data_IF_819377556023
#
_entry.id   IF_819377556023
#
_cell.length_a   1.000
_cell.length_b   1.000
_cell.length_c   1.000
_cell.angle_alpha   90.00
_cell.angle_beta   90.00
_cell.angle_gamma   90.00
#
_symmetry.space_group_name_H-M   'P 1'
#
loop_
_entity.id
_entity.type
_entity.pdbx_description
1 polymer ?
#
# COMPACT_ATOMS: atom_id res chain seq x y z
N UNK A 1 32.98 24.55 24.20
CA UNK A 1 33.74 23.29 23.70
C UNK A 1 32.57 22.25 23.07
N UNK A 2 33.33 21.76 22.58
CA UNK A 2 32.38 20.78 20.99
C UNK A 2 31.95 19.49 22.00
N UNK A 3 30.81 19.09 22.24
CA UNK A 3 30.35 17.84 22.53
C UNK A 3 30.88 16.82 21.78
N UNK A 4 31.75 15.36 22.82
CA UNK A 4 31.96 14.53 21.61
C UNK A 4 31.44 13.91 20.60
N UNK A 5 32.33 13.74 19.44
CA UNK A 5 31.40 13.39 18.37
C UNK A 5 30.27 12.12 18.56
N UNK A 6 30.92 11.09 19.34
CA UNK A 6 30.48 9.72 19.89
C UNK A 6 28.51 10.32 19.97
N UNK A 7 28.45 11.53 20.89
CA UNK A 7 26.98 11.85 21.38
C UNK A 7 26.70 12.05 20.92
N UNK A 8 26.88 12.96 19.47
CA UNK A 8 26.15 13.74 18.54
C UNK A 8 25.79 12.14 17.85
N UNK A 9 26.13 11.32 17.33
CA UNK A 9 26.11 10.13 16.27
C UNK A 9 24.83 9.42 17.41
N UNK A 10 25.17 8.95 18.22
CA UNK A 10 23.80 8.33 19.12
C UNK A 10 22.74 9.12 19.66
N UNK A 11 22.84 9.93 19.66
CA UNK A 11 21.56 11.15 20.07
C UNK A 11 21.18 11.24 18.24
N UNK A 12 21.58 11.09 17.04
CA UNK A 12 20.94 11.45 15.65
C UNK A 12 20.70 10.30 15.43
N UNK A 13 21.25 8.78 15.77
CA UNK A 13 20.58 7.48 15.32
C UNK A 13 19.72 7.07 15.92
N UNK A 14 19.53 7.86 17.56
CA UNK A 14 18.18 7.66 18.19
C UNK A 14 16.98 8.49 17.49
N UNK A 15 17.01 9.56 17.18
CA UNK A 15 15.95 10.34 16.33
C UNK A 15 15.55 9.88 15.23
N UNK A 16 16.46 9.35 14.24
CA UNK A 16 16.16 8.88 13.17
C UNK A 16 15.20 7.72 13.85
N UNK A 17 15.48 6.32 14.61
CA UNK A 17 14.87 5.64 14.85
C UNK A 17 13.47 6.31 15.61
N UNK A 18 13.07 6.97 16.09
CA UNK A 18 12.68 7.59 17.04
C UNK A 18 11.34 8.03 15.54
N UNK A 19 11.70 8.67 14.29
CA UNK A 19 11.12 9.50 13.26
C UNK A 19 11.14 7.85 12.55
N UNK A 20 11.15 7.28 12.43
CA UNK A 20 10.71 6.23 11.51
C UNK A 20 9.96 5.07 12.30
N UNK A 21 9.91 4.74 13.70
CA UNK A 21 8.85 4.05 14.11
C UNK A 21 7.85 5.16 14.26
N UNK A 22 7.79 6.32 14.96
CA UNK A 22 6.41 7.32 14.83
C UNK A 22 5.98 7.29 13.26
N UNK A 23 6.32 7.40 12.19
CA UNK A 23 5.85 7.32 11.01
C UNK A 23 5.27 6.25 10.82
N UNK A 24 5.67 5.03 11.09
CA UNK A 24 5.30 3.39 11.03
C UNK A 24 3.94 3.47 11.88
N UNK A 25 4.02 4.15 13.13
CA UNK A 25 3.09 4.07 14.35
C UNK A 25 1.63 4.90 13.98
N UNK A 26 2.28 5.90 13.23
CA UNK A 26 0.97 7.30 13.03
C UNK A 26 0.41 6.57 11.56
N UNK A 27 1.14 5.98 10.75
CA UNK A 27 0.22 5.51 9.43
C UNK A 27 -0.38 4.15 9.73
N UNK A 28 0.07 3.15 10.48
CA UNK A 28 -0.13 1.84 10.85
C UNK A 28 -1.83 2.25 11.88
N UNK A 29 -1.55 3.37 12.68
CA UNK A 29 -2.67 3.89 13.54
C UNK A 29 -4.33 4.15 12.20
N UNK A 30 -3.49 5.12 10.88
CA UNK A 30 -4.78 5.53 10.12
C UNK A 30 -5.25 4.49 9.44
N UNK A 31 -4.73 3.13 9.09
CA UNK A 31 -5.14 2.15 8.99
C UNK A 31 -6.93 1.47 9.54
N UNK A 32 -6.48 1.96 11.12
CA UNK A 32 -7.87 1.85 11.48
C UNK A 32 -9.02 2.71 11.16
N UNK A 33 -8.93 3.75 10.94
CA UNK A 33 -9.80 4.70 9.79
C UNK A 33 -10.31 4.32 8.73
N UNK A 34 -9.38 3.40 7.59
CA UNK A 34 -9.21 2.65 6.21
C UNK A 34 -10.28 1.67 6.73
N UNK A 35 -9.32 0.63 6.92
CA UNK A 35 -9.55 -1.28 6.58
C UNK A 35 -10.98 -1.67 7.76
N UNK A 36 -10.90 -0.98 9.46
CA UNK A 36 -11.27 -1.84 9.82
C UNK A 36 -12.97 -2.15 9.46
N UNK A 37 -13.21 -1.27 8.05
CA UNK A 37 -15.12 -1.57 7.92
C UNK A 37 -14.94 -3.05 7.26
N UNK A 38 -13.69 -3.28 6.36
CA UNK A 38 -13.38 -4.65 5.33
C UNK A 38 -13.82 -5.42 7.14
N UNK A 39 -13.18 -5.59 7.99
CA UNK A 39 -13.74 -6.74 8.96
C UNK A 39 -15.23 -7.34 8.84
N UNK A 40 -16.06 -6.22 8.55
CA UNK A 40 -17.76 -6.80 8.71
C UNK A 40 -17.67 -7.18 7.33
N UNK A 41 -18.91 -8.24 6.94
CA UNK A 41 -19.01 -8.87 6.28
C UNK A 41 -20.73 -7.61 5.17
N UNK A 42 -21.23 -7.06 6.44
CA UNK A 42 -22.55 -6.27 6.33
C UNK A 42 -23.15 -7.30 5.05
N UNK A 43 -24.17 -8.53 5.46
CA UNK A 43 -24.51 -9.31 4.65
C UNK A 43 -26.02 -8.84 5.24
N UNK A 44 -26.97 -8.75 4.22
CA UNK A 44 -28.38 -8.70 4.20
C UNK A 44 -28.91 -6.98 4.65
N UNK A 45 -28.26 -5.84 4.20
CA UNK A 45 -28.42 -4.86 4.84
C UNK A 45 -29.62 -3.82 4.45
N UNK A 46 -30.42 -4.06 5.24
CA UNK A 46 -31.45 -3.72 5.04
C UNK A 46 -32.35 -2.25 4.64
N UNK A 47 -32.93 -2.07 3.36
CA UNK A 47 -33.16 -1.04 2.48
C UNK A 47 -31.95 -0.97 1.44
N UNK A 48 -31.08 -1.88 0.96
CA UNK A 48 -30.17 -1.83 0.13
C UNK A 48 -30.33 -2.76 -0.76
N UNK A 49 -30.98 -1.94 -1.99
CA UNK A 49 -31.80 -3.38 -3.28
C UNK A 49 -30.65 -2.27 -4.57
N UNK A 50 -29.11 -2.19 -4.10
CA UNK A 50 -28.50 -2.07 -5.53
C UNK A 50 -28.00 -3.60 -6.08
N UNK A 51 -27.28 -3.27 -7.38
CA UNK A 51 -26.93 -4.34 -8.18
C UNK A 51 -25.87 -4.96 -7.46
N UNK A 52 -24.85 -3.89 -6.97
CA UNK A 52 -23.74 -4.54 -5.87
C UNK A 52 -23.87 -4.97 -4.47
N UNK A 53 -23.29 -6.09 -3.78
CA UNK A 53 -23.49 -6.04 -2.72
C UNK A 53 -23.31 -5.04 -1.83
N UNK A 54 -23.79 -4.49 -0.91
CA UNK A 54 -23.18 -3.43 0.10
C UNK A 54 -21.72 -3.19 0.59
N UNK A 55 -20.77 -4.68 1.29
CA UNK A 55 -19.75 -4.17 0.85
C UNK A 55 -18.77 -3.70 -0.36
N UNK A 56 -18.95 -4.08 -1.40
CA UNK A 56 -18.20 -3.82 -2.65
C UNK A 56 -18.52 -2.63 -2.58
N UNK A 57 -20.16 -2.25 -2.84
CA UNK A 57 -19.92 -0.39 -2.82
C UNK A 57 -19.50 0.44 -2.11
N UNK A 58 -19.26 0.08 -0.69
CA UNK A 58 -18.31 0.59 0.31
C UNK A 58 -17.04 0.85 0.16
N UNK A 59 -16.25 -0.13 -0.32
CA UNK A 59 -14.95 -0.48 -1.02
C UNK A 59 -14.46 0.37 -2.30
N UNK A 60 -15.77 0.31 -3.16
CA UNK A 60 -15.81 1.37 -4.18
C UNK A 60 -15.51 2.83 -4.02
N UNK A 61 -16.83 2.80 -3.01
CA UNK A 61 -16.72 4.40 -3.03
C UNK A 61 -16.06 5.04 -1.92
N UNK A 62 -15.11 4.57 -0.95
CA UNK A 62 -13.96 4.46 -0.06
C UNK A 62 -12.84 4.93 -1.34
N UNK A 63 -12.96 3.97 -2.06
CA UNK A 63 -11.27 4.45 -3.45
C UNK A 63 -11.88 5.34 -4.43
N UNK A 64 -12.90 5.61 -4.54
CA UNK A 64 -13.38 6.92 -4.98
C UNK A 64 -13.00 7.86 -4.19
N UNK A 65 -12.88 8.35 -3.40
CA UNK A 65 -13.19 9.16 -2.28
C UNK A 65 -11.48 9.08 -2.68
N UNK A 66 -10.48 8.07 -2.33
CA UNK A 66 -9.25 8.44 -2.61
C UNK A 66 -8.29 8.91 -4.06
N UNK A 67 -9.07 8.13 -4.90
CA UNK A 67 -8.67 8.73 -5.84
C UNK A 67 -9.27 10.40 -6.01
N UNK A 68 -10.21 10.53 -5.53
CA UNK A 68 -10.50 12.29 -5.59
C UNK A 68 -9.01 12.65 -5.06
N UNK A 69 -9.24 12.26 -3.89
CA UNK A 69 -8.04 12.98 -2.90
C UNK A 69 -6.33 12.89 -3.68
N UNK A 70 -6.13 11.92 -4.31
CA UNK A 70 -4.91 12.18 -5.26
C UNK A 70 -4.73 13.13 -6.44
N UNK A 71 -5.95 13.34 -7.03
CA UNK A 71 -6.13 14.31 -7.58
C UNK A 71 -5.84 15.53 -7.23
N UNK A 72 -6.57 16.27 -6.02
CA UNK A 72 -6.55 17.19 -5.49
C UNK A 72 -5.31 17.38 -4.70
N UNK A 73 -4.84 16.31 -4.46
CA UNK A 73 -3.13 16.50 -2.97
C UNK A 73 -2.18 17.16 -4.16
N UNK A 74 -1.84 16.38 -5.14
CA UNK A 74 -0.84 17.14 -5.82
C UNK A 74 -0.15 18.71 -5.62
N UNK A 75 -0.96 19.11 -5.73
CA UNK A 75 -1.19 20.79 -5.76
C UNK A 75 -1.02 21.32 -4.16
N UNK A 76 -1.90 20.92 -3.22
CA UNK A 76 -2.47 21.42 -2.08
C UNK A 76 -1.27 20.43 -1.27
N UNK A 77 -0.21 19.37 -1.55
CA UNK A 77 0.89 19.09 -0.73
C UNK A 77 2.32 20.02 -0.78
N UNK A 78 2.13 19.80 -2.30
CA UNK A 78 3.37 21.71 -2.72
C UNK A 78 3.34 22.79 -1.80
N UNK A 79 2.39 23.32 -1.54
CA UNK A 79 1.88 24.58 -0.90
C UNK A 79 2.24 24.39 0.51
N UNK A 80 2.16 23.49 0.80
CA UNK A 80 1.91 23.29 2.61
C UNK A 80 3.18 23.43 3.36
N UNK A 81 3.28 25.00 4.02
CA UNK A 81 4.49 25.26 5.04
C UNK A 81 4.63 23.75 5.92
N UNK A 82 5.63 23.63 6.62
CA UNK A 82 6.29 22.54 7.52
C UNK A 82 5.79 22.49 8.75
N UNK A 83 4.85 24.06 9.53
CA UNK A 83 4.29 23.92 10.71
C UNK A 83 3.13 23.94 10.70
N UNK A 84 2.28 23.21 9.93
CA UNK A 84 0.84 22.91 10.15
C UNK A 84 0.47 21.03 9.50
N UNK A 85 1.60 20.61 9.56
CA UNK A 85 1.19 19.40 8.75
C UNK A 85 0.98 18.54 10.08
N UNK A 86 1.18 18.56 11.18
CA UNK A 86 0.69 17.78 12.46
C UNK A 86 -0.88 17.95 12.31
N UNK A 87 -1.18 19.17 12.43
CA UNK A 87 -2.71 19.58 12.63
C UNK A 87 -3.56 19.27 11.55
N UNK A 88 -3.20 19.12 10.13
CA UNK A 88 -3.33 18.91 9.07
C UNK A 88 -3.62 17.19 9.65
N UNK A 89 -2.97 16.79 9.57
CA UNK A 89 -3.10 15.06 9.93
C UNK A 89 -3.95 14.66 10.59
N UNK A 90 -3.91 15.39 11.80
CA UNK A 90 -5.49 14.99 12.98
C UNK A 90 -6.47 15.61 12.45
N UNK A 91 -6.68 16.76 11.85
CA UNK A 91 -7.55 16.93 11.07
C UNK A 91 -8.57 16.30 9.93
N UNK A 92 -7.65 15.72 8.94
CA UNK A 92 -7.92 14.76 8.22
C UNK A 92 -8.69 13.38 8.70
N UNK A 93 -7.97 13.25 9.58
CA UNK A 93 -8.07 11.84 10.18
C UNK A 93 -9.29 12.18 10.81
N UNK A 94 -9.72 13.38 11.65
CA UNK A 94 -10.87 13.36 12.33
C UNK A 94 -12.13 13.49 11.50
N UNK A 95 -11.45 14.09 10.49
CA UNK A 95 -12.57 14.18 8.95
C UNK A 95 -13.07 12.74 9.05
N UNK A 96 -12.25 12.36 8.68
CA UNK A 96 -12.12 10.51 8.37
C UNK A 96 -13.37 9.87 9.05
N UNK A 97 -12.89 10.19 10.66
CA UNK A 97 -13.67 9.67 11.64
C UNK A 97 -15.00 9.83 12.13
N UNK A 98 -15.16 11.55 11.34
CA UNK A 98 -16.80 11.86 11.62
C UNK A 98 -17.28 11.00 10.42
N UNK A 99 -16.66 10.66 9.20
CA UNK A 99 -17.45 10.18 8.50
C UNK A 99 -17.51 8.54 8.40
N UNK A 100 -17.18 7.76 9.51
CA UNK A 100 -17.00 6.55 9.86
C UNK A 100 -18.28 6.59 11.20
N UNK A 101 -18.62 7.67 11.60
CA UNK A 101 -19.57 7.78 12.65
C UNK A 101 -20.64 7.93 11.64
N UNK A 102 -20.72 9.01 10.81
CA UNK A 102 -21.79 8.91 9.65
C UNK A 102 -22.81 7.79 8.78
N UNK A 103 -21.41 6.85 8.60
CA UNK A 103 -21.52 5.38 8.06
C UNK A 103 -21.76 4.80 8.91
N UNK A 104 -22.24 5.03 10.25
CA UNK A 104 -22.91 4.08 11.12
C UNK A 104 -24.02 4.64 11.48
N UNK A 105 -24.31 5.81 11.72
CA UNK A 105 -25.88 6.99 11.79
C UNK A 105 -26.46 6.79 10.74
N UNK A 106 -26.30 6.45 9.30
CA UNK A 106 -27.08 7.22 8.17
C UNK A 106 -28.16 5.78 7.66
N UNK A 107 -28.74 6.40 6.45
CA UNK A 107 -29.42 5.43 6.00
C UNK A 107 -28.73 4.51 5.31
N UNK A 108 -28.67 3.29 4.85
CA UNK A 108 -27.80 2.64 3.69
C UNK A 108 -27.13 3.15 2.34
N UNK A 109 -28.18 3.74 1.85
CA UNK A 109 -27.49 4.77 0.82
C UNK A 109 -26.88 6.05 0.83
N UNK A 110 -27.30 6.37 2.02
CA UNK A 110 -25.92 7.59 2.41
C UNK A 110 -24.67 6.83 3.14
N UNK A 111 -24.86 5.75 3.53
CA UNK A 111 -23.69 5.30 4.32
C UNK A 111 -22.55 5.06 2.76
N UNK A 112 -22.69 4.62 2.39
CA UNK A 112 -21.82 5.44 0.73
C UNK A 112 -21.49 6.36 0.61
N UNK A 113 -22.06 7.30 0.51
CA UNK A 113 -21.29 8.72 0.49
C UNK A 113 -20.72 8.91 1.78
N UNK A 114 -20.77 8.96 2.85
CA UNK A 114 -19.92 8.63 3.75
C UNK A 114 -18.91 7.68 3.58
N UNK A 115 -18.99 6.75 2.98
CA UNK A 115 -17.30 5.76 2.45
C UNK A 115 -16.91 6.98 1.80
N UNK A 116 -17.11 7.67 0.71
CA UNK A 116 -16.49 8.66 0.06
C UNK A 116 -15.76 9.62 0.66
N UNK A 117 -16.62 10.44 1.56
CA UNK A 117 -16.24 11.08 2.59
C UNK A 117 -15.10 10.72 3.81
N UNK A 118 -15.27 9.75 3.85
CA UNK A 118 -14.16 8.85 4.62
C UNK A 118 -12.85 8.53 3.85
N UNK A 119 -12.83 8.32 2.95
CA UNK A 119 -11.33 7.90 1.85
C UNK A 119 -10.72 9.45 1.28
N UNK A 120 -11.68 10.24 1.36
CA UNK A 120 -11.33 11.47 1.00
C UNK A 120 -9.71 12.33 1.41
N UNK A 121 -10.26 12.46 3.32
CA UNK A 121 -8.89 12.91 3.74
C UNK A 121 -8.04 11.51 3.60
N UNK A 122 -8.20 10.33 3.72
CA UNK A 122 -6.93 9.68 4.16
C UNK A 122 -6.02 9.66 3.20
N UNK A 123 -6.07 9.72 2.01
CA UNK A 123 -5.76 9.68 0.60
C UNK A 123 -4.44 10.89 0.56
N UNK A 124 -4.08 11.44 1.59
CA UNK A 124 -3.77 12.85 1.67
C UNK A 124 -2.40 11.97 2.84
N UNK A 125 -2.64 11.30 3.57
CA UNK A 125 -2.30 11.14 5.00
C UNK A 125 -0.69 10.24 4.81
N UNK A 126 -0.51 10.04 3.81
CA UNK A 126 0.93 8.76 3.42
C UNK A 126 1.65 9.95 2.88
N UNK A 127 1.26 11.13 1.84
CA UNK A 127 2.36 11.70 1.58
C UNK A 127 2.74 13.16 2.91
N UNK A 128 1.82 13.53 3.74
CA UNK A 128 1.80 14.15 4.89
C UNK A 128 2.87 13.54 5.74
N UNK A 129 2.92 12.32 5.72
CA UNK A 129 3.71 11.28 7.03
C UNK A 129 5.05 11.14 6.22
N UNK A 130 5.55 11.26 5.37
CA UNK A 130 6.13 10.72 4.83
C UNK A 130 7.16 11.81 4.06
N UNK A 131 6.35 13.01 4.36
CA UNK A 131 7.43 14.64 4.44
C UNK A 131 8.09 14.90 5.04
N UNK A 132 7.71 14.29 6.72
CA UNK A 132 8.76 14.27 7.65
C UNK A 132 10.04 13.77 7.26
N UNK A 133 10.06 12.49 6.85
CA UNK A 133 11.47 11.16 6.58
C UNK A 133 11.90 11.93 5.26
N UNK A 134 11.05 12.53 4.79
CA UNK A 134 11.57 13.28 3.22
C UNK A 134 13.14 14.19 3.30
N UNK A 135 13.72 14.03 2.14
CA UNK A 135 15.14 15.15 2.53
C UNK A 135 16.05 14.11 3.02
N UNK A 136 16.30 13.23 4.18
CA UNK A 136 17.01 12.99 4.92
C UNK A 136 18.08 11.75 3.96
N UNK A 137 18.96 11.43 4.61
CA UNK A 137 20.00 10.97 4.14
C UNK A 137 19.93 9.08 4.09
N UNK A 138 18.67 8.63 4.85
CA UNK A 138 18.45 7.49 5.65
C UNK A 138 16.98 7.65 4.74
N UNK A 139 16.65 8.27 3.93
CA UNK A 139 15.20 8.45 3.19
C UNK A 139 14.25 6.99 2.52
N UNK A 140 15.37 6.33 2.02
CA UNK A 140 15.27 5.11 1.70
C UNK A 140 14.81 3.79 2.91
N UNK A 141 15.49 3.60 3.17
CA UNK A 141 15.39 2.95 5.03
C UNK A 141 13.81 3.53 5.55
N UNK A 142 13.76 4.66 5.54
CA UNK A 142 12.32 5.63 6.29
C UNK A 142 11.14 4.96 5.63
N UNK A 143 11.17 4.94 4.44
CA UNK A 143 10.72 4.57 3.20
C UNK A 143 9.87 3.40 3.28
N UNK A 144 11.39 2.26 3.70
CA UNK A 144 11.04 1.02 3.50
C UNK A 144 10.39 0.56 4.66
N UNK A 145 10.37 1.38 6.09
CA UNK A 145 9.69 0.93 7.86
C UNK A 145 7.94 1.32 7.25
N UNK A 146 7.80 2.82 6.16
CA UNK A 146 6.56 2.90 6.55
C UNK A 146 5.96 2.14 5.19
N UNK A 147 6.33 1.37 4.41
CA UNK A 147 5.38 0.70 3.67
C UNK A 147 5.46 -0.90 4.07
N UNK A 148 6.48 -1.36 5.36
CA UNK A 148 6.46 -2.11 6.59
C UNK A 148 5.02 -2.14 6.95
N UNK A 149 4.63 -1.03 7.58
CA UNK A 149 3.42 -0.53 8.54
C UNK A 149 2.17 -1.14 7.56
N UNK A 150 1.74 -0.62 6.53
CA UNK A 150 0.43 -1.54 5.71
C UNK A 150 0.38 -2.61 5.52
N UNK A 151 1.59 -3.65 5.37
CA UNK A 151 1.64 -5.03 5.27
C UNK A 151 0.90 -5.43 6.47
N UNK A 152 1.24 -4.92 7.85
CA UNK A 152 0.77 -5.73 8.92
C UNK A 152 -0.49 -4.57 9.41
N UNK A 153 -0.52 -3.53 9.41
CA UNK A 153 -1.69 -3.06 10.15
C UNK A 153 -3.30 -3.46 9.34
N UNK A 154 -3.13 -3.80 8.48
CA UNK A 154 -4.70 -3.96 8.16
C UNK A 154 -5.07 -5.39 8.43
N UNK A 155 -4.25 -6.11 8.63
CA UNK A 155 -4.43 -7.74 9.89
C UNK A 155 -4.81 -7.15 11.37
N UNK A 156 -3.81 -6.25 11.42
CA UNK A 156 -4.00 -5.84 13.19
C UNK A 156 -5.44 -5.01 13.18
N UNK A 157 -5.63 -4.34 12.34
CA UNK A 157 -7.15 -3.07 12.44
C UNK A 157 -8.21 -4.25 12.19
N UNK A 158 -7.78 -4.94 11.54
CA UNK A 158 -9.25 -5.96 11.28
C UNK A 158 -9.46 -7.13 12.42
N UNK A 159 -8.21 -7.41 13.37
CA UNK A 159 -8.44 -8.34 14.45
C UNK A 159 -8.93 -7.19 15.83
N UNK A 160 -9.21 -6.12 15.87
CA UNK A 160 -9.00 -5.27 16.76
C UNK A 160 -10.88 -5.20 16.51
N UNK A 161 -11.59 -4.98 15.07
CA UNK A 161 -12.59 -4.76 14.50
C UNK A 161 -13.34 -5.89 14.97
N UNK A 162 -12.80 -7.33 14.66
CA UNK A 162 -13.85 -7.92 14.88
C UNK A 162 -13.91 -8.89 16.30
N UNK A 163 -12.74 -8.10 16.92
CA UNK A 163 -12.52 -8.49 18.48
C UNK A 163 -14.07 -7.53 18.79
N UNK A 164 -14.02 -6.28 18.48
CA UNK A 164 -15.24 -5.58 18.76
C UNK A 164 -16.52 -6.03 18.85
N UNK A 165 -16.52 -6.74 17.31
CA UNK A 165 -17.99 -6.89 17.27
C UNK A 165 -18.18 -8.20 17.96
N UNK A 166 -17.19 -9.14 18.25
CA UNK A 166 -17.15 -10.33 18.50
C UNK A 166 -17.71 -10.89 19.81
N UNK A 167 -16.38 -10.19 20.83
CA UNK A 167 -16.24 -10.27 22.08
C UNK A 167 -16.98 -9.20 22.51
N UNK A 168 -16.89 -7.74 22.06
CA UNK A 168 -17.34 -6.42 23.05
C UNK A 168 -19.13 -6.45 22.67
N UNK A 169 -18.96 -7.20 21.48
CA UNK A 169 -20.93 -6.97 20.87
C UNK A 169 -21.07 -5.56 20.38
N UNK A 170 -19.89 -5.03 20.09
CA UNK A 170 -20.52 -3.96 18.96
C UNK A 170 -21.00 -3.93 17.93
N UNK A 171 -22.20 -2.90 17.36
CA UNK A 171 -22.37 -3.10 16.05
C UNK A 171 -22.17 -3.05 14.82
N UNK A 172 -22.00 -3.98 13.82
CA UNK A 172 -21.23 -3.86 12.99
C UNK A 172 -20.96 -2.65 12.26
N UNK A 173 -21.90 -1.95 11.97
CA UNK A 173 -21.58 -0.28 11.58
C UNK A 173 -20.78 0.43 12.42
N UNK A 174 -20.72 0.34 13.46
CA UNK A 174 -20.03 1.42 14.70
C UNK A 174 -18.91 0.46 14.83
N UNK A 175 -18.45 -0.80 14.85
CA UNK A 175 -16.77 -1.41 15.00
C UNK A 175 -15.77 -0.11 14.08
N UNK A 176 -15.81 0.19 12.91
CA UNK A 176 -14.76 0.96 12.41
C UNK A 176 -14.61 2.09 12.93
N UNK A 177 -15.50 3.19 13.55
CA UNK A 177 -15.72 4.38 14.11
C UNK A 177 -14.76 3.92 15.58
N UNK A 178 -15.14 2.76 16.44
CA UNK A 178 -14.63 2.43 17.78
C UNK A 178 -13.42 1.78 17.54
N UNK A 179 -12.98 1.28 16.45
CA UNK A 179 -11.91 0.61 15.69
C UNK A 179 -10.80 2.08 15.75
N UNK A 180 -11.17 2.89 15.27
CA UNK A 180 -10.45 4.22 14.79
C UNK A 180 -10.16 4.97 16.36
N UNK A 181 -11.20 4.83 17.45
CA UNK A 181 -11.03 5.86 18.35
C UNK A 181 -10.07 4.87 19.26
N UNK A 182 -9.74 3.65 18.66
CA UNK A 182 -9.15 3.21 19.74
C UNK A 182 -7.47 2.95 19.47
N UNK A 183 -7.65 3.45 17.65
CA UNK A 183 -5.90 3.85 17.39
C UNK A 183 -5.78 4.75 17.40
N UNK A 184 -6.13 5.95 17.88
CA UNK A 184 -6.36 7.24 18.07
C UNK A 184 -5.12 8.05 18.80
N UNK A 185 -5.13 7.53 20.27
CA UNK A 185 -4.02 8.03 20.67
C UNK A 185 -2.55 7.67 20.42
N UNK A 186 -2.66 6.13 20.33
CA UNK A 186 -1.34 6.12 19.62
C UNK A 186 -0.98 6.77 18.35
N UNK A 187 -1.85 7.21 17.33
CA UNK A 187 -1.71 8.33 16.15
C UNK A 187 -1.26 9.58 17.06
N UNK A 188 -2.12 10.30 17.53
CA UNK A 188 -1.76 11.34 18.14
C UNK A 188 -0.20 11.75 19.02
N UNK A 189 0.15 10.65 19.65
CA UNK A 189 1.15 10.84 20.03
C UNK A 189 2.18 10.40 19.12
N UNK A 190 1.93 9.77 17.95
CA UNK A 190 3.27 9.78 17.48
C UNK A 190 2.74 10.74 16.15
N UNK A 191 2.14 11.42 15.89
CA UNK A 191 2.14 13.00 15.02
C UNK A 191 2.61 14.11 15.83
N UNK A 192 2.85 14.13 17.19
CA UNK A 192 3.25 15.00 17.91
C UNK A 192 4.96 14.66 18.33
N UNK A 193 4.82 13.53 18.05
CA UNK A 193 6.80 13.01 17.92
C UNK A 193 7.14 13.45 16.58
N UNK A 194 6.69 12.96 15.63
CA UNK A 194 6.82 13.44 14.12
C UNK A 194 7.11 15.19 14.21
N UNK A 195 5.83 15.71 14.44
CA UNK A 195 6.01 17.50 14.52
C UNK A 195 7.11 17.81 15.25
N UNK A 196 7.90 17.41 16.03
CA UNK A 196 9.25 17.35 16.94
C UNK A 196 10.50 17.31 16.44
N UNK A 197 10.32 16.47 15.22
CA UNK A 197 11.30 15.93 14.64
C UNK A 197 12.45 17.48 13.88
N UNK A 198 13.31 17.27 13.85
CA UNK A 198 14.15 18.32 13.12
C UNK A 198 14.38 18.34 11.80
N UNK A 199 14.52 19.42 11.03
CA UNK A 199 14.01 19.91 9.76
C UNK A 199 15.49 19.13 8.93
N UNK A 200 15.84 18.66 8.33
CA UNK A 200 16.84 17.98 7.49
C UNK A 200 18.21 18.71 7.55
N UNK A 201 19.02 18.48 7.88
CA UNK A 201 20.59 19.09 8.44
C UNK A 201 21.44 19.70 7.19
N UNK A 202 22.73 20.22 7.02
CA UNK A 202 23.21 20.17 5.98
C UNK A 202 24.04 19.27 5.31
N UNK A 203 24.24 18.35 6.02
CA UNK A 203 24.90 16.65 5.82
C UNK A 203 24.05 16.27 4.93
N UNK A 204 22.54 16.08 5.63
CA UNK A 204 21.51 15.72 4.47
C UNK A 204 21.06 15.64 3.38
N UNK A 205 21.40 17.24 3.51
CA UNK A 205 20.82 17.92 1.91
C UNK A 205 22.68 18.20 0.96
N UNK A 206 23.67 18.11 1.33
CA UNK A 206 24.71 17.92 1.06
C UNK A 206 24.96 16.18 0.13
N UNK A 207 24.69 15.59 0.63
CA UNK A 207 24.54 13.98 0.19
C UNK A 207 23.62 13.57 -0.40
N UNK A 208 22.20 14.53 -0.91
CA UNK A 208 21.41 14.45 -1.81
C UNK A 208 21.50 15.63 -3.54
N UNK A 209 21.95 14.80 -4.36
CA UNK A 209 21.31 15.51 -5.63
C UNK A 209 20.32 15.84 -5.64
N UNK A 210 20.48 17.37 -6.03
CA UNK A 210 18.62 17.67 -6.27
C UNK A 210 17.78 17.01 -7.13
N UNK A 211 17.07 15.83 -7.20
CA UNK A 211 15.98 15.40 -7.85
C UNK A 211 15.16 16.71 -8.18
N UNK A 212 15.22 17.05 -9.44
CA UNK A 212 14.27 18.14 -10.14
C UNK A 212 12.95 17.37 -10.38
N UNK A 213 11.74 17.60 -10.03
CA UNK A 213 10.27 17.24 -10.94
C UNK A 213 10.62 16.74 -12.16
N UNK A 214 10.11 15.78 -13.08
CA UNK A 214 9.84 16.03 -13.77
C UNK A 214 8.39 17.13 -14.70
N UNK A 215 9.43 18.08 -15.97
CA UNK A 215 8.73 19.03 -16.39
C UNK A 215 7.54 17.89 -17.66
N UNK A 216 6.67 18.61 -17.85
CA UNK A 216 5.85 17.83 -18.61
C UNK A 216 6.66 17.54 -20.63
N UNK A 217 7.19 18.17 -20.97
CA UNK A 217 8.49 17.94 -21.86
C UNK A 217 9.39 16.40 -21.42
N UNK A 218 9.92 16.58 -20.25
CA UNK A 218 10.74 15.59 -19.85
C UNK A 218 9.83 14.24 -19.66
N UNK A 219 8.28 14.03 -19.46
CA UNK A 219 7.47 12.84 -19.14
C UNK A 219 7.02 12.90 -20.38
N UNK A 220 7.14 13.70 -21.50
CA UNK A 220 6.59 12.81 -22.60
C UNK A 220 7.82 11.90 -23.50
N UNK A 221 8.84 12.69 -23.47
CA UNK A 221 10.16 12.11 -23.47
C UNK A 221 10.45 11.32 -23.00
N UNK A 222 10.60 10.36 -21.77
CA UNK A 222 10.75 9.52 -20.84
C UNK A 222 9.47 8.69 -21.93
N UNK A 223 8.47 8.68 -21.37
CA UNK A 223 7.24 7.92 -22.04
C UNK A 223 7.16 7.80 -23.71
N UNK A 224 7.85 7.95 -24.20
CA UNK A 224 7.92 8.17 -25.79
C UNK A 224 9.09 6.96 -25.84
N UNK A 225 10.24 7.12 -25.05
CA UNK A 225 11.65 6.53 -24.91
C UNK A 225 11.33 5.24 -24.30
N UNK A 226 10.42 4.49 -23.52
CA UNK A 226 10.07 3.74 -22.67
C UNK A 226 9.03 3.21 -22.55
N UNK A 227 7.59 3.95 -22.90
CA UNK A 227 5.91 3.39 -22.84
C UNK A 227 5.50 2.07 -23.07
N UNK A 228 6.61 1.68 -23.66
CA UNK A 228 6.03 -0.16 -24.57
C UNK A 228 6.68 -1.05 -22.92
N UNK A 229 7.98 -0.39 -22.83
CA UNK A 229 8.03 -1.32 -21.60
C UNK A 229 7.30 -0.66 -20.37
N UNK A 230 6.71 0.26 -19.85
CA UNK A 230 6.13 1.12 -19.06
C UNK A 230 4.45 0.68 -18.72
N UNK A 231 4.18 0.61 -20.02
CA UNK A 231 2.61 0.09 -20.15
C UNK A 231 2.47 -0.99 -19.76
N UNK A 232 3.68 -2.55 -19.90
CA UNK A 232 3.44 -3.92 -19.41
C UNK A 232 3.69 -3.98 -18.17
N UNK A 233 4.72 -2.89 -17.47
CA UNK A 233 5.11 -3.27 -16.07
C UNK A 233 3.63 -2.51 -15.38
N UNK A 234 3.39 -1.87 -16.11
CA UNK A 234 1.78 -0.93 -15.30
C UNK A 234 0.84 -1.72 -14.89
N UNK A 235 0.60 -2.77 -16.22
CA UNK A 235 -0.11 -3.47 -16.33
C UNK A 235 -0.25 -5.24 -15.42
N UNK A 236 0.85 -5.26 -14.97
CA UNK A 236 1.71 -6.05 -14.28
C UNK A 236 1.45 -5.08 -13.03
N UNK A 237 1.49 -4.10 -12.49
CA UNK A 237 0.99 -4.15 -11.24
C UNK A 237 -0.44 -3.63 -11.26
N UNK A 238 -1.07 -2.97 -11.81
CA UNK A 238 -2.51 -3.61 -11.77
C UNK A 238 -2.90 -4.69 -11.08
N UNK A 239 -2.35 -5.48 -11.96
CA UNK A 239 -3.16 -7.17 -11.51
C UNK A 239 -2.53 -7.10 -10.37
N UNK A 240 -1.74 -7.25 -9.80
CA UNK A 240 -0.89 -7.25 -8.62
C UNK A 240 -1.80 -6.74 -7.03
N UNK A 241 -2.14 -5.44 -8.16
CA UNK A 241 -2.96 -4.66 -6.55
C UNK A 241 -4.33 -4.42 -6.65
N UNK A 242 -5.23 -5.22 -8.06
CA UNK A 242 -6.21 -5.69 -7.65
C UNK A 242 -6.35 -7.26 -7.13
N UNK A 243 -5.26 -7.65 -7.24
CA UNK A 243 -5.67 -9.32 -6.59
C UNK A 243 -5.85 -8.84 -5.03
N UNK A 244 -4.46 -8.08 -4.72
CA UNK A 244 -3.73 -7.57 -3.56
C UNK A 244 -5.09 -6.87 -2.62
N UNK A 245 -5.68 -6.31 -3.43
CA UNK A 245 -6.90 -5.41 -2.52
C UNK A 245 -7.99 -6.40 -2.57
N UNK A 246 -8.23 -7.31 -3.28
CA UNK A 246 -9.41 -8.60 -3.14
C UNK A 246 -8.89 -9.24 -1.99
N UNK A 247 -7.93 -10.21 -1.65
CA UNK A 247 -7.63 -10.53 -0.99
C UNK A 247 -7.58 -9.74 0.64
N UNK A 248 -7.21 -8.49 0.70
CA UNK A 248 -7.29 -7.50 1.70
C UNK A 248 -8.90 -7.34 2.43
N UNK A 249 -9.51 -6.53 1.46
CA UNK A 249 -10.95 -6.33 1.39
C UNK A 249 -11.89 -7.48 1.77
N UNK A 250 -11.92 -8.34 1.20
CA UNK A 250 -12.55 -9.78 1.60
C UNK A 250 -11.92 -10.70 2.21
N UNK A 251 -11.00 -10.44 3.14
CA UNK A 251 -10.28 -11.51 4.02
C UNK A 251 -11.43 -12.41 4.63
N UNK A 252 -12.28 -11.52 5.38
CA UNK A 252 -12.98 -12.18 6.60
C UNK A 252 -14.29 -13.13 5.66
N UNK A 253 -14.62 -13.11 4.23
CA UNK A 253 -15.52 -13.83 3.41
C UNK A 253 -14.09 -14.95 3.37
N UNK A 254 -13.33 -14.79 2.79
CA UNK A 254 -11.73 -15.80 2.35
C UNK A 254 -12.18 -16.74 3.70
N UNK A 255 -11.85 -16.00 5.16
CA UNK A 255 -11.67 -17.06 6.11
C UNK A 255 -12.72 -17.73 6.30
N UNK A 256 -13.98 -17.07 6.38
CA UNK A 256 -15.18 -17.62 6.76
C UNK A 256 -15.36 -19.34 5.37
N UNK A 257 -15.12 -18.87 4.42
CA UNK A 257 -15.02 -20.24 3.38
C UNK A 257 -14.16 -20.92 3.69
N UNK A 258 -13.24 -20.93 4.08
CA UNK A 258 -11.83 -21.39 4.80
C UNK A 258 -12.20 -22.49 6.15
N UNK A 259 -13.10 -22.07 6.28
CA UNK A 259 -13.92 -22.84 7.54
C UNK A 259 -13.21 -22.04 9.07
N UNK A 260 -12.31 -20.56 8.86
CA UNK A 260 -11.40 -20.22 9.97
C UNK A 260 -12.36 -19.15 10.79
N UNK A 261 -14.03 -18.81 9.92
CA UNK A 261 -14.55 -17.82 10.35
C UNK A 261 -14.67 -16.86 11.75
N UNK A 262 -14.54 -15.94 12.03
CA UNK A 262 -14.92 -15.47 13.57
C UNK A 262 -14.04 -15.54 14.51
N UNK A 263 -12.70 -16.12 14.07
CA UNK A 263 -11.40 -15.94 14.76
C UNK A 263 -10.72 -14.60 14.31
N UNK A 264 -10.93 -13.49 15.69
CA UNK A 264 -10.13 -12.20 15.36
C UNK A 264 -8.65 -12.11 14.62
N UNK A 265 -7.67 -13.26 15.70
CA UNK A 265 -6.81 -12.78 15.67
C UNK A 265 -5.93 -13.67 14.48
N UNK A 266 -6.47 -14.66 13.69
CA UNK A 266 -6.24 -14.88 12.32
C UNK A 266 -5.70 -13.84 11.45
N UNK A 267 -6.62 -12.51 11.60
CA UNK A 267 -6.24 -11.67 10.48
C UNK A 267 -4.62 -10.73 10.91
N UNK A 268 -4.42 -10.51 11.96
CA UNK A 268 -2.65 -10.35 12.45
C UNK A 268 -1.53 -11.71 12.28
N UNK A 269 -1.72 -12.94 12.73
CA UNK A 269 -1.24 -14.11 12.66
C UNK A 269 -0.51 -14.37 11.15
N UNK A 270 -1.65 -14.53 9.91
CA UNK A 270 -1.62 -14.47 8.62
C UNK A 270 -0.36 -13.22 8.22
N UNK A 271 -0.77 -12.17 9.41
CA UNK A 271 0.25 -11.29 8.49
C UNK A 271 1.41 -10.81 8.58
N UNK A 272 1.66 -11.39 10.09
CA UNK A 272 3.05 -11.56 9.88
C UNK A 272 4.10 -12.08 9.51
N UNK A 273 3.72 -13.00 9.58
CA UNK A 273 4.56 -14.10 8.45
C UNK A 273 4.58 -13.19 7.02
N UNK A 274 3.88 -12.79 6.45
CA UNK A 274 4.11 -12.41 4.91
C UNK A 274 4.57 -11.13 5.56
N UNK A 275 5.25 -10.17 6.34
CA UNK A 275 5.64 -9.11 6.54
C UNK A 275 7.38 -9.35 6.51
N UNK A 276 7.52 -10.39 7.66
CA UNK A 276 8.91 -10.97 7.51
C UNK A 276 9.42 -11.19 6.41
N UNK A 277 8.98 -12.19 5.44
CA UNK A 277 8.67 -12.43 4.14
C UNK A 277 9.55 -11.08 3.41
N UNK A 278 8.15 -10.42 3.55
CA UNK A 278 8.97 -9.73 2.01
C UNK A 278 9.34 -8.52 2.56
N UNK A 279 9.72 -8.32 3.88
CA UNK A 279 10.78 -7.03 4.06
C UNK A 279 12.51 -7.58 4.31
N UNK A 280 12.28 -9.11 4.77
CA UNK A 280 13.58 -9.27 4.69
C UNK A 280 13.69 -9.74 2.96
N UNK A 281 13.18 -9.80 2.00
CA UNK A 281 13.16 -9.88 0.34
C UNK A 281 13.50 -8.20 0.33
N UNK A 282 12.88 -7.45 0.65
CA UNK A 282 12.76 -5.56 -0.12
C UNK A 282 14.73 -5.54 0.61
N UNK A 283 14.71 -5.85 1.58
CA UNK A 283 15.92 -5.40 2.56
C UNK A 283 17.13 -5.68 1.96
N UNK A 284 17.25 -7.27 1.49
CA UNK A 284 17.94 -7.35 0.39
C UNK A 284 18.38 -6.60 -0.77
N UNK A 285 16.98 -6.32 -1.45
CA UNK A 285 17.42 -5.64 -2.40
C UNK A 285 17.98 -4.39 -2.65
N UNK A 286 17.56 -3.73 -1.23
CA UNK A 286 18.52 -2.38 -1.05
C UNK A 286 19.83 -2.25 -0.91
N UNK A 287 20.57 -3.31 -0.60
CA UNK A 287 21.99 -3.81 -0.15
C UNK A 287 22.44 -3.66 -2.06
N UNK A 288 21.67 -4.01 -2.98
CA UNK A 288 22.47 -3.71 -4.09
C UNK A 288 22.58 -2.53 -4.76
N UNK A 289 24.13 -2.28 -4.68
CA UNK A 289 24.25 -0.43 -5.70
C UNK A 289 24.27 -0.34 -6.86
N UNK A 290 24.21 -1.35 -7.53
CA UNK A 290 24.21 -1.40 -9.23
C UNK A 290 22.97 -1.02 -9.67
N UNK A 291 22.21 -0.19 -10.40
CA UNK A 291 20.92 0.00 -10.33
C UNK A 291 20.36 -0.92 -11.52
N UNK A 292 20.77 -1.22 -12.43
CA UNK A 292 20.62 -2.34 -13.44
C UNK A 292 20.49 -3.58 -12.56
N UNK A 293 21.61 -4.19 -12.43
CA UNK A 293 21.31 -5.30 -11.30
C UNK A 293 19.87 -5.00 -10.69
N UNK A 294 19.93 -4.43 -9.95
CA UNK A 294 18.74 -4.16 -8.96
C UNK A 294 17.53 -3.95 -9.49
N UNK A 295 17.33 -3.48 -10.93
CA UNK A 295 16.20 -3.67 -11.27
C UNK A 295 15.93 -4.96 -11.89
N UNK A 296 16.96 -5.64 -12.33
CA UNK A 296 16.82 -7.25 -12.87
C UNK A 296 16.55 -8.30 -11.98
N UNK A 297 16.62 -8.16 -10.57
CA UNK A 297 16.60 -8.45 -9.51
C UNK A 297 15.40 -8.33 -9.21
N UNK A 298 14.52 -6.97 -9.09
CA UNK A 298 13.21 -6.67 -8.71
C UNK A 298 12.35 -7.41 -9.59
N UNK A 299 12.40 -7.45 -11.02
CA UNK A 299 11.49 -8.37 -11.96
C UNK A 299 11.61 -9.83 -11.37
N UNK A 300 12.77 -9.92 -11.12
CA UNK A 300 13.38 -11.73 -10.62
C UNK A 300 12.39 -11.85 -9.32
N UNK A 301 12.27 -11.25 -8.32
CA UNK A 301 11.50 -11.26 -6.99
C UNK A 301 10.07 -10.83 -7.11
N UNK A 302 9.42 -10.10 -7.93
CA UNK A 302 8.46 -9.64 -8.85
C UNK A 302 7.83 -11.04 -9.28
N UNK A 303 8.49 -12.08 -10.67
CA UNK A 303 8.53 -12.59 -11.02
C UNK A 303 8.21 -14.04 -9.79
N UNK A 304 9.08 -14.42 -9.34
CA UNK A 304 8.65 -15.64 -7.87
C UNK A 304 7.67 -15.55 -6.83
N UNK A 305 7.36 -13.95 -6.58
CA UNK A 305 6.05 -13.65 -6.19
C UNK A 305 4.65 -14.30 -6.75
N UNK A 306 5.03 -13.96 -8.28
CA UNK A 306 4.21 -14.28 -8.98
C UNK A 306 3.29 -15.79 -9.24
N UNK A 307 5.12 -17.34 -9.03
CA UNK A 307 4.92 -18.17 -9.03
C UNK A 307 4.83 -18.56 -7.99
N UNK A 308 4.97 -17.98 -6.80
CA UNK A 308 4.39 -18.33 -5.59
C UNK A 308 2.96 -18.30 -5.24
N UNK A 309 2.31 -17.49 -5.57
CA UNK A 309 0.70 -16.87 -5.85
C UNK A 309 0.00 -18.59 -6.01
N UNK A 310 0.71 -18.31 -7.86
CA UNK A 310 0.09 -19.93 -8.38
C UNK A 310 0.13 -21.38 -7.76
N UNK A 311 1.69 -21.65 -7.52
CA UNK A 311 2.50 -23.04 -6.66
C UNK A 311 1.77 -23.21 -5.70
N UNK A 312 1.30 -22.40 -4.47
CA UNK A 312 0.27 -22.33 -3.85
C UNK A 312 -1.02 -22.43 -3.70
N UNK A 313 -1.77 -21.67 -4.93
CA UNK A 313 -2.96 -21.75 -4.96
C UNK A 313 -3.44 -23.07 -5.77
N UNK A 314 -2.19 -23.57 -6.10
CA UNK A 314 -2.01 -25.18 -6.61
C UNK A 314 -2.34 -26.06 -5.45
N UNK A 315 -1.29 -25.63 -4.35
CA UNK A 315 -0.39 -26.87 -3.49
C UNK A 315 -2.44 -26.95 -2.31
N UNK A 316 -2.73 -25.84 -2.89
CA UNK A 316 -4.22 -25.83 -1.38
C UNK A 316 -5.00 -26.57 -2.08
N UNK A 317 -5.26 -26.12 -3.44
CA UNK A 317 -6.46 -27.31 -4.45
C UNK A 317 -5.99 -28.75 -4.22
N UNK A 318 -4.49 -29.22 -4.28
CA UNK A 318 -4.28 -30.83 -4.10
C UNK A 318 -4.09 -30.87 -2.76
N UNK A 319 -4.59 -30.13 -1.92
CA UNK A 319 -4.85 -30.67 -0.50
C UNK A 319 -3.43 -30.61 0.31
N UNK A 320 -2.45 -30.52 -0.19
CA UNK A 320 -1.07 -30.40 0.27
C UNK A 320 -0.65 -29.12 0.88
N UNK A 321 -1.35 -27.61 1.11
CA UNK A 321 -1.08 -27.33 2.28
C UNK A 321 -2.53 -26.74 2.60
N UNK A 322 -2.83 -26.21 3.54
CA UNK A 322 -4.07 -25.65 4.83
C UNK A 322 -4.33 -24.17 4.26
N UNK A 323 -5.29 -24.09 4.55
CA UNK A 323 -6.00 -22.62 4.19
C UNK A 323 -5.27 -21.45 4.74
N UNK A 324 -4.81 -21.26 5.55
CA UNK A 324 -3.66 -20.58 6.41
C UNK A 324 -2.69 -20.57 6.02
N UNK A 325 -1.78 -21.86 5.72
CA UNK A 325 -0.75 -21.68 5.00
C UNK A 325 -1.13 -21.12 3.49
N UNK A 326 -1.89 -21.33 2.71
CA UNK A 326 -2.33 -21.05 1.04
C UNK A 326 -2.86 -19.34 1.83
N UNK A 327 -3.40 -18.78 2.54
CA UNK A 327 -3.34 -17.30 3.09
C UNK A 327 -1.91 -16.53 3.15
N UNK A 328 -1.23 -17.07 4.04
CA UNK A 328 -0.03 -16.62 4.60
C UNK A 328 1.26 -17.25 3.15
N UNK A 329 1.10 -17.82 2.14
CA UNK A 329 2.08 -17.72 0.93
C UNK A 329 1.54 -16.96 -0.05
N UNK A 330 0.12 -17.07 -0.29
CA UNK A 330 -0.31 -16.13 -1.35
C UNK A 330 0.20 -14.81 -0.77
N UNK A 331 -0.54 -14.27 0.30
CA UNK A 331 -0.13 -13.13 0.92
C UNK A 331 1.70 -12.55 0.39
N UNK A 332 2.67 -13.74 1.02
CA UNK A 332 3.74 -13.46 1.32
C UNK A 332 3.98 -13.13 -0.75
N UNK A 333 3.43 -13.91 -1.74
CA UNK A 333 4.13 -13.86 -2.94
C UNK A 333 3.05 -12.62 -3.84
N UNK A 334 2.28 -12.27 -3.35
CA UNK A 334 1.41 -11.17 -3.83
C UNK A 334 2.14 -9.89 -2.95
N UNK A 335 2.54 -9.63 -1.76
CA UNK A 335 3.35 -8.64 -1.27
C UNK A 335 5.23 -8.56 -1.77
N UNK A 336 5.88 -9.61 -2.22
CA UNK A 336 6.89 -9.94 -2.81
C UNK A 336 6.65 -8.86 -4.36
N UNK A 337 5.66 -9.55 -4.99
CA UNK A 337 4.92 -9.00 -5.89
C UNK A 337 4.96 -7.22 -6.35
N UNK A 338 4.27 -7.30 -5.60
CA UNK A 338 3.56 -5.28 -5.61
C UNK A 338 4.22 -4.70 -4.49
N UNK A 339 4.90 -4.65 -3.57
CA UNK A 339 5.91 -4.02 -2.81
C UNK A 339 7.00 -3.37 -3.39
N UNK A 340 7.93 -3.65 -4.57
CA UNK A 340 8.59 -2.97 -4.94
C UNK A 340 8.39 -1.70 -5.88
N UNK A 341 7.19 -1.97 -6.23
CA UNK A 341 6.88 -1.00 -7.57
C UNK A 341 6.41 0.26 -6.89
N UNK A 342 5.87 0.41 -5.31
CA UNK A 342 6.06 1.28 -4.78
C UNK A 342 7.27 1.86 -3.49
N UNK A 343 8.32 1.10 -3.35
CA UNK A 343 9.65 0.99 -2.52
C UNK A 343 10.67 1.93 -3.81
N UNK A 344 10.79 0.62 -4.61
CA UNK A 344 11.95 1.17 -5.35
C UNK A 344 12.35 1.02 -6.90
N UNK A 345 11.29 -0.19 -7.19
CA UNK A 345 11.33 0.00 -8.47
C UNK A 345 11.46 0.95 -9.59
N UNK A 346 10.81 1.80 -9.37
CA UNK A 346 10.67 3.27 -10.38
C UNK A 346 12.00 4.12 -10.19
N UNK A 347 11.79 4.31 -9.12
CA UNK A 347 13.68 4.62 -8.91
C UNK A 347 15.11 3.86 -9.45
N UNK A 348 14.63 2.75 -9.16
CA UNK A 348 15.99 2.20 -9.88
C UNK A 348 16.06 1.81 -11.66
N UNK A 349 14.72 2.16 -12.05
CA UNK A 349 14.62 2.46 -13.42
C UNK A 349 15.19 3.57 -14.01
N UNK A 350 14.59 4.80 -13.44
CA UNK A 350 14.95 6.16 -13.55
C UNK A 350 16.55 6.24 -13.57
N UNK A 351 16.98 5.83 -12.71
CA UNK A 351 18.44 5.37 -12.17
C UNK A 351 19.41 4.66 -12.99
N UNK A 352 18.88 4.13 -13.85
CA UNK A 352 19.13 2.96 -14.57
C UNK A 352 19.46 3.30 -16.12
N UNK A 353 18.07 4.25 -16.24
CA UNK A 353 17.79 4.75 -17.59
C UNK A 353 18.62 5.85 -17.75
N UNK A 354 19.42 6.46 -16.40
CA UNK A 354 20.06 7.77 -16.74
C UNK A 354 19.58 9.11 -17.14
N UNK A 355 17.74 9.21 -16.70
CA UNK A 355 17.23 10.21 -16.76
C UNK A 355 16.99 11.36 -15.60
N UNK A 356 16.84 12.26 -16.21
CA UNK A 356 16.87 13.08 -14.98
C UNK A 356 15.42 13.13 -14.61
N UNK A 357 15.05 12.83 -13.23
CA UNK A 357 13.97 12.79 -13.05
C UNK A 357 13.12 12.23 -11.53
N UNK A 358 12.19 12.71 -11.18
CA UNK A 358 11.89 11.48 -9.60
C UNK A 358 10.54 10.53 -10.30
N UNK A 359 10.97 9.40 -9.75
CA UNK A 359 10.03 8.55 -9.81
C UNK A 359 8.61 8.61 -9.23
N UNK A 360 8.34 10.00 -8.89
CA UNK A 360 6.92 10.47 -8.03
C UNK A 360 5.81 9.90 -9.09
N UNK A 361 6.27 10.43 -10.57
CA UNK A 361 5.21 10.58 -11.30
C UNK A 361 5.03 9.35 -12.13
N UNK A 362 5.79 7.98 -11.56
CA UNK A 362 5.55 6.81 -12.53
C UNK A 362 4.91 6.46 -11.46
N UNK A 363 5.04 6.08 -10.06
CA UNK A 363 4.08 6.02 -8.88
C UNK A 363 3.08 6.49 -9.06
N UNK A 364 2.47 7.73 -9.05
CA UNK A 364 1.23 7.98 -9.26
C UNK A 364 0.40 7.66 -10.49
N UNK A 365 0.81 7.31 -11.29
CA UNK A 365 0.11 6.59 -12.49
C UNK A 365 0.16 5.29 -12.25
N UNK A 366 1.34 4.52 -12.09
CA UNK A 366 0.75 3.47 -11.27
C UNK A 366 -0.37 2.98 -10.77
N UNK A 367 -0.24 4.19 -9.33
CA UNK A 367 -1.05 3.80 -8.13
C UNK A 367 -2.90 3.96 -8.93
N UNK A 368 -2.98 5.29 -9.81
CA UNK A 368 -3.93 5.66 -9.99
C UNK A 368 -4.71 4.78 -10.87
N UNK A 369 -4.01 3.72 -11.91
CA UNK A 369 -4.21 2.42 -12.72
C UNK A 369 -4.59 1.71 -12.17
N UNK A 370 -4.30 0.82 -10.72
CA UNK A 370 -3.94 0.59 -9.69
C UNK A 370 -6.00 0.11 -9.30
N UNK A 371 -6.13 1.43 -9.12
CA UNK A 371 -7.50 1.79 -8.39
C UNK A 371 -8.47 2.00 -9.00
N UNK A 372 -8.35 1.70 -10.37
CA UNK A 372 -8.99 1.59 -11.58
C UNK A 372 -9.32 -0.03 -11.90
N UNK A 373 -8.02 -0.39 -12.12
CA UNK A 373 -8.04 -1.64 -11.92
C UNK A 373 -8.91 -2.23 -10.70
N UNK A 374 -8.91 -2.46 -9.54
CA UNK A 374 -9.38 -2.99 -8.30
C UNK A 374 -10.82 -2.41 -8.55
N UNK A 375 -11.31 -1.25 -8.52
CA UNK A 375 -12.58 -0.92 -9.01
C UNK A 375 -13.55 -1.88 -10.42
N UNK A 376 -12.61 -1.85 -11.62
CA UNK A 376 -13.07 -2.88 -12.57
C UNK A 376 -13.20 -4.49 -12.25
N UNK A 377 -12.59 -4.69 -11.13
CA UNK A 377 -12.62 -6.25 -11.04
C UNK A 377 -14.03 -6.55 -10.13
N UNK A 378 -14.05 -5.39 -8.99
CA UNK A 378 -15.22 -5.67 -8.67
C UNK A 378 -16.31 -5.42 -8.88
N UNK A 379 -16.74 -4.15 -10.01
CA UNK A 379 -17.66 -4.56 -10.82
C UNK A 379 -17.90 -5.48 -11.73
N UNK A 380 -16.26 -6.43 -12.07
CA UNK A 380 -16.87 -7.54 -12.62
C UNK A 380 -17.29 -8.62 -11.73
N UNK A 381 -16.63 -8.63 -10.73
CA UNK A 381 -17.06 -9.81 -10.17
C UNK A 381 -18.33 -9.71 -9.44
N UNK A 382 -18.84 -8.56 -9.28
CA UNK A 382 -20.53 -8.28 -8.76
C UNK A 382 -21.52 -8.51 -9.90
N UNK A 383 -20.56 -7.81 -11.30
CA UNK A 383 -21.69 -8.64 -12.73
C UNK A 383 -21.75 -9.74 -13.40
N UNK A 384 -20.70 -10.45 -13.49
CA UNK A 384 -20.39 -11.04 -14.40
C UNK A 384 -20.21 -12.59 -13.49
N UNK A 385 -19.52 -12.81 -12.25
CA UNK A 385 -19.22 -13.51 -11.42
C UNK A 385 -20.09 -13.83 -9.96
N UNK A 386 -21.51 -13.28 -10.17
CA UNK A 386 -22.45 -13.03 -9.10
C UNK A 386 -22.69 -14.43 -8.18
N UNK A 387 -22.58 -15.42 -9.02
CA UNK A 387 -22.75 -17.09 -8.90
C UNK A 387 -21.43 -17.44 -8.10
N UNK A 388 -20.02 -17.06 -8.10
CA UNK A 388 -18.66 -17.70 -7.58
C UNK A 388 -19.05 -17.21 -6.27
N UNK A 389 -18.34 -18.14 -4.99
CA UNK A 389 -18.02 -18.05 -4.28
C UNK A 389 -16.74 -17.21 -3.89
N UNK A 390 -16.60 -16.38 -2.69
CA UNK A 390 -15.32 -15.80 -3.00
C UNK A 390 -13.48 -16.44 -2.97
N UNK A 391 -13.89 -17.41 -2.42
CA UNK A 391 -12.58 -18.33 -2.62
C UNK A 391 -12.36 -19.36 -4.06
N UNK A 392 -13.74 -19.40 -4.65
CA UNK A 392 -13.38 -19.87 -5.52
C UNK A 392 -13.25 -18.76 -6.78
N UNK A 393 -13.49 -17.50 -6.70
CA UNK A 393 -13.12 -16.58 -7.52
C UNK A 393 -11.48 -15.59 -7.20
N UNK A 394 -11.55 -15.78 -5.93
CA UNK A 394 -9.72 -15.38 -5.38
C UNK A 394 -8.84 -16.67 -5.75
N UNK A 395 -9.14 -18.44 -6.03
CA UNK A 395 -8.51 -18.67 -6.22
C UNK A 395 -8.15 -18.85 -8.00
N UNK A 396 -9.22 -18.45 -8.82
CA UNK A 396 -9.35 -18.44 -10.16
C UNK A 396 -8.18 -17.23 -10.35
N UNK A 397 -8.49 -15.84 -9.72
CA UNK A 397 -7.62 -14.80 -9.79
C UNK A 397 -6.12 -14.83 -9.57
N UNK A 398 -6.38 -15.86 -8.64
CA UNK A 398 -4.58 -15.85 -8.23
C UNK A 398 -3.91 -16.76 -9.35
N UNK A 399 -4.37 -17.43 -9.79
CA UNK A 399 -4.02 -18.08 -11.15
C UNK A 399 -4.03 -17.55 -12.10
N UNK A 400 -4.81 -16.91 -12.86
CA UNK A 400 -4.91 -15.43 -13.40
C UNK A 400 -3.73 -14.49 -13.32
N UNK A 401 -2.96 -14.08 -12.03
CA UNK A 401 -2.51 -13.24 -11.43
C UNK A 401 -1.06 -13.89 -11.57
N UNK A 402 -0.94 -15.06 -11.06
CA UNK A 402 0.33 -15.73 -11.34
C UNK A 402 0.58 -15.62 -12.83
N UNK A 403 0.30 -16.17 -13.45
CA UNK A 403 0.16 -16.17 -15.20
C UNK A 403 0.45 -14.94 -15.92
N UNK A 404 -0.38 -14.10 -15.81
CA UNK A 404 -0.25 -13.01 -16.40
C UNK A 404 0.76 -11.99 -15.76
N UNK A 405 0.95 -11.89 -14.49
CA UNK A 405 1.80 -11.45 -13.62
C UNK A 405 3.35 -11.85 -13.81
N UNK A 406 3.94 -13.29 -14.52
CA UNK A 406 4.56 -14.00 -15.19
C UNK A 406 5.39 -13.43 -16.12
N UNK A 407 3.94 -13.67 -17.29
CA UNK A 407 4.46 -12.69 -18.80
C UNK A 407 4.60 -11.73 -18.87
N UNK A 408 4.00 -10.48 -18.07
CA UNK A 408 4.20 -8.95 -18.17
C UNK A 408 5.85 -9.06 -17.25
N UNK A 409 5.77 -9.41 -16.51
CA UNK A 409 7.16 -9.51 -15.20
C UNK A 409 8.43 -9.63 -16.76
N UNK A 410 8.05 -10.84 -17.03
CA UNK A 410 9.61 -11.62 -17.99
C UNK A 410 9.49 -10.33 -19.43
N UNK A 411 8.10 -9.79 -20.06
CA UNK A 411 8.19 -9.18 -21.07
C UNK A 411 9.01 -7.80 -20.82
N UNK A 412 8.57 -7.01 -19.72
CA UNK A 412 8.85 -6.02 -18.81
C UNK A 412 10.57 -6.30 -18.86
N UNK A 413 10.80 -7.49 -18.24
CA UNK A 413 12.43 -7.52 -17.64
C UNK A 413 13.32 -7.56 -19.23
N UNK A 414 12.85 -8.25 -20.16
CA UNK A 414 13.45 -8.37 -21.82
C UNK A 414 13.59 -7.51 -22.03
N UNK A 415 12.22 -6.67 -22.52
CA UNK A 415 12.12 -5.25 -22.65
C UNK A 415 13.52 -4.26 -22.04
N UNK A 416 13.13 -3.92 -20.88
CA UNK A 416 14.23 -3.21 -20.64
C UNK A 416 15.76 -3.80 -20.51
N UNK A 417 15.97 -5.23 -20.34
CA UNK A 417 17.51 -5.50 -20.88
C UNK A 417 17.72 -5.06 -22.28
N UNK A 418 17.19 -5.11 -23.34
CA UNK A 418 17.26 -4.50 -24.35
C UNK A 418 17.76 -3.73 -24.75
N UNK A 419 16.92 -2.38 -24.26
CA UNK A 419 16.70 -1.30 -24.42
C UNK A 419 18.20 -0.80 -23.41
N UNK A 420 18.53 -0.95 -22.09
CA UNK A 420 19.34 -0.34 -21.56
C UNK A 420 20.72 -0.94 -22.14
N UNK A 421 21.23 -1.89 -22.84
CA UNK A 421 22.21 -2.25 -23.88
C UNK A 421 22.28 -1.48 -24.88
N UNK A 422 21.19 -1.38 -25.48
CA UNK A 422 21.15 -0.33 -26.77
C UNK A 422 21.98 1.12 -26.50
N UNK A 423 21.87 1.89 -25.23
CA UNK A 423 22.06 2.88 -24.48
C UNK A 423 23.53 2.68 -24.38
N UNK A 424 24.60 2.05 -24.48
CA UNK A 424 25.91 1.37 -24.11
C UNK A 424 26.20 1.49 -22.41
N UNK A 425 27.25 1.14 -22.01
CA UNK A 425 28.18 1.35 -20.81
C UNK A 425 28.24 2.59 -20.47
N UNK A 426 28.29 2.41 -19.24
CA UNK A 426 28.54 3.38 -18.25
C UNK A 426 29.63 4.01 -18.67
N UNK A 427 29.91 5.58 -18.74
CA UNK A 427 30.98 5.90 -18.51
C UNK A 427 31.12 6.63 -17.17
N UNK A 428 31.79 6.36 -16.28
CA UNK A 428 32.25 6.48 -15.17
C UNK A 428 32.91 7.93 -15.08
N UNK A 429 32.47 9.10 -14.59
CA UNK A 429 33.65 10.09 -14.27
C UNK A 429 33.24 10.12 -12.73
#
# INVERSE_FOLDING_TARGET
MPAPCSRRRRYRTFMMIAAGLSAFSAYFSMYAFRKAFAAGSYGGVEGWTALLDFKTAAIIAQVAGYALSKAAGVTFIAELSSRRRGLLIIGLISASWLALVAFACLPPSWKIVAMVLNGFPLGMIWGLIFSYLEGRRESEFLGAVLCASFIVASGAVKSTAMWLMTVMKIPEFWAPACTGLLYAPLLVASVVILSRTPPPNEEDVRDRTLRKPMMRADRQAFLTAFGPGLLVLILAYVIFTALRDFRDNFATELWLELGEGGSASIFTLSELPVAIVTLTALAGLMMIRDNVRALLLIHGVCGMGALLIGLSTFAYQADLISGLSWMITTGAGLYLAYTPFNAMLFDRLIAAARWSGTAGFLIYLADASGYAGTVSLLIWKSLAEKNLDWLSFYSGLSYFGSGAGLILMSVSMLFFVRRLRAMGPQTGD
#
